data_IF_721207120286
#
_entry.id   IF_721207120286
#
_cell.length_a   1.000
_cell.length_b   1.000
_cell.length_c   1.000
_cell.angle_alpha   90.00
_cell.angle_beta   90.00
_cell.angle_gamma   90.00
#
_symmetry.space_group_name_H-M   'P 1'
#
loop_
_entity.id
_entity.type
_entity.pdbx_description
1 polymer ?
#
# COMPACT_ATOMS: atom_id res chain seq x y z
N UNK A 1 -29.74 -0.48 4.27
CA UNK A 1 -28.79 0.18 3.17
C UNK A 1 -29.56 0.58 2.05
N UNK A 2 -29.47 1.96 1.80
CA UNK A 2 -30.20 2.31 0.90
C UNK A 2 -30.00 2.07 -0.57
N UNK A 3 -30.94 2.52 -1.41
CA UNK A 3 -30.94 1.91 -3.03
C UNK A 3 -30.12 3.00 -3.24
N UNK A 4 -29.47 2.83 -4.25
CA UNK A 4 -28.66 3.45 -5.35
C UNK A 4 -29.31 4.15 -6.04
N UNK A 5 -29.77 5.65 -5.96
CA UNK A 5 -30.05 6.34 -7.00
C UNK A 5 -29.74 6.54 -8.00
N UNK A 6 -30.44 6.81 -9.29
CA UNK A 6 -29.46 6.94 -10.69
C UNK A 6 -28.68 8.29 -10.54
N UNK A 7 -28.87 8.89 -9.70
CA UNK A 7 -27.80 10.32 -9.64
C UNK A 7 -26.30 9.56 -8.78
N UNK A 8 -26.23 8.83 -8.07
CA UNK A 8 -25.34 8.14 -7.59
C UNK A 8 -24.96 6.99 -8.47
N UNK A 9 -25.74 6.44 -9.24
CA UNK A 9 -25.05 5.96 -10.54
C UNK A 9 -23.82 6.96 -11.24
N UNK A 10 -25.30 7.86 -11.76
CA UNK A 10 -24.29 8.84 -12.57
C UNK A 10 -23.15 9.68 -12.07
N UNK A 11 -23.05 9.75 -10.58
CA UNK A 11 -21.91 10.35 -10.12
C UNK A 11 -20.82 9.06 -10.20
N UNK A 12 -21.34 7.97 -9.87
CA UNK A 12 -19.78 6.75 -9.94
C UNK A 12 -19.30 7.28 -11.06
N UNK A 13 -20.09 6.82 -11.97
CA UNK A 13 -19.33 6.53 -13.54
C UNK A 13 -19.37 7.91 -14.16
N UNK A 14 -19.17 9.00 -13.60
CA UNK A 14 -18.19 10.32 -13.78
C UNK A 14 -17.22 10.10 -12.72
N UNK A 15 -17.22 10.01 -11.66
CA UNK A 15 -15.73 9.68 -10.79
C UNK A 15 -14.74 8.72 -11.29
N UNK A 16 -15.44 7.29 -11.99
CA UNK A 16 -14.59 6.69 -12.38
C UNK A 16 -14.31 6.94 -14.10
N UNK A 17 -15.08 8.03 -14.54
CA UNK A 17 -14.93 8.45 -16.25
C UNK A 17 -13.30 9.29 -15.86
N UNK A 18 -13.42 10.23 -14.49
CA UNK A 18 -12.57 11.28 -14.33
C UNK A 18 -11.09 10.48 -14.07
N UNK A 19 -11.35 9.94 -13.35
CA UNK A 19 -10.04 9.04 -12.70
C UNK A 19 -9.23 8.33 -13.25
N UNK A 20 -10.09 7.30 -14.48
CA UNK A 20 -9.12 6.41 -15.78
C UNK A 20 -8.65 7.69 -16.32
N UNK A 21 -9.67 8.70 -16.97
CA UNK A 21 -9.09 9.63 -18.19
C UNK A 21 -7.56 10.40 -17.72
N UNK A 22 -7.90 11.03 -16.55
CA UNK A 22 -6.87 11.87 -15.90
C UNK A 22 -5.64 10.67 -16.00
N UNK A 23 -5.96 9.36 -14.88
CA UNK A 23 -4.89 8.90 -14.83
C UNK A 23 -4.47 7.84 -16.10
N UNK A 24 -4.63 7.92 -17.05
CA UNK A 24 -4.14 7.36 -18.26
C UNK A 24 -3.65 8.70 -19.04
N UNK A 25 -3.82 10.03 -18.75
CA UNK A 25 -3.11 10.90 -19.85
C UNK A 25 -1.79 11.42 -18.87
N UNK A 26 -1.95 11.25 -17.50
CA UNK A 26 -0.65 11.53 -16.93
C UNK A 26 0.05 10.55 -16.96
N UNK A 27 0.10 9.43 -17.06
CA UNK A 27 0.34 8.23 -17.61
C UNK A 27 0.98 7.91 -19.07
N UNK A 28 0.77 8.47 -19.67
CA UNK A 28 1.40 8.29 -21.15
C UNK A 28 2.02 10.04 -21.25
N UNK A 29 1.79 10.64 -20.27
CA UNK A 29 2.66 12.40 -20.21
C UNK A 29 4.05 11.57 -19.68
N UNK A 30 3.76 10.66 -18.37
CA UNK A 30 4.92 9.95 -17.63
C UNK A 30 5.93 9.12 -18.67
N UNK A 31 5.27 8.17 -19.50
CA UNK A 31 5.84 7.58 -20.34
C UNK A 31 6.80 8.22 -21.55
N UNK A 32 6.55 9.36 -22.10
CA UNK A 32 6.86 10.10 -22.72
C UNK A 32 8.37 11.22 -22.30
N UNK A 33 7.99 11.37 -21.24
CA UNK A 33 9.69 11.73 -20.11
C UNK A 33 10.47 10.36 -19.41
N UNK A 34 10.22 9.22 -20.24
CA UNK A 34 10.60 8.31 -19.82
C UNK A 34 10.35 7.82 -18.41
N UNK A 35 9.86 7.98 -17.76
CA UNK A 35 9.18 7.65 -16.00
C UNK A 35 7.92 6.60 -16.76
N UNK A 36 8.24 5.55 -15.47
CA UNK A 36 7.32 4.79 -15.27
C UNK A 36 5.83 5.12 -15.19
N UNK A 37 4.96 4.10 -15.55
CA UNK A 37 3.30 5.30 -15.90
C UNK A 37 2.56 5.01 -14.34
N UNK A 38 3.01 4.46 -13.56
CA UNK A 38 2.52 4.50 -12.25
C UNK A 38 3.04 6.19 -11.88
N UNK A 39 3.85 6.41 -12.09
CA UNK A 39 4.20 8.17 -11.68
C UNK A 39 3.35 8.85 -12.09
N UNK A 40 2.93 8.73 -13.45
CA UNK A 40 1.51 9.72 -13.93
C UNK A 40 0.49 9.61 -13.01
N UNK A 41 -0.06 8.26 -12.78
CA UNK A 41 -1.02 8.14 -11.90
C UNK A 41 -1.45 8.46 -11.14
N UNK A 42 -0.15 8.52 -9.74
CA UNK A 42 0.09 8.59 -8.92
C UNK A 42 -0.41 10.57 -8.73
N UNK A 43 0.49 11.25 -9.89
CA UNK A 43 0.43 12.84 -10.24
C UNK A 43 -1.04 12.82 -10.33
N UNK A 44 -1.47 12.54 -11.23
CA UNK A 44 -3.26 12.42 -11.61
C UNK A 44 -4.14 12.37 -10.26
N UNK A 45 -4.39 11.42 -9.64
CA UNK A 45 -4.40 10.89 -7.70
C UNK A 45 -4.06 12.30 -7.28
N UNK A 46 -2.88 12.98 -7.08
CA UNK A 46 -2.81 13.90 -5.94
C UNK A 46 -3.35 15.11 -6.92
N UNK A 47 -3.42 15.18 -8.02
CA UNK A 47 -4.16 16.25 -8.96
C UNK A 47 -5.74 16.35 -8.62
N UNK A 48 -6.12 14.99 -8.96
CA UNK A 48 -7.68 15.04 -8.21
C UNK A 48 -7.71 15.24 -6.87
N UNK A 49 -7.18 14.66 -6.21
CA UNK A 49 -7.49 14.83 -4.50
C UNK A 49 -7.88 15.62 -4.14
N UNK A 50 -7.43 16.06 -2.29
CA UNK A 50 -7.69 16.80 -1.67
C UNK A 50 -6.48 17.67 -1.72
N UNK A 51 -5.28 16.77 -2.02
CA UNK A 51 -3.96 17.42 -2.18
C UNK A 51 -4.34 19.05 -3.01
N UNK A 52 -4.48 18.55 -3.88
CA UNK A 52 -4.65 20.06 -5.21
C UNK A 52 -6.08 20.48 -5.47
N UNK A 53 -7.04 19.79 -6.02
CA UNK A 53 -8.19 19.94 -6.15
C UNK A 53 -9.42 20.56 -5.08
N UNK A 54 -8.63 19.71 -4.00
CA UNK A 54 -9.37 20.02 -2.58
C UNK A 54 -8.96 21.23 -1.58
N UNK A 55 -7.64 21.65 -2.50
CA UNK A 55 -7.00 22.79 -1.56
C UNK A 55 -7.37 24.01 -2.64
N UNK A 56 -7.57 24.05 -4.18
CA UNK A 56 -7.80 24.85 -4.55
C UNK A 56 -9.10 25.09 -5.53
N UNK A 57 -10.28 24.24 -5.18
CA UNK A 57 -11.24 24.16 -5.47
C UNK A 57 -12.18 23.29 -3.98
N UNK A 58 -12.54 23.35 -2.65
CA UNK A 58 -12.83 22.17 -1.98
C UNK A 58 -14.50 22.23 -2.48
N UNK A 59 -15.33 22.76 -3.01
CA UNK A 59 -16.64 22.93 -3.62
C UNK A 59 -16.89 21.70 -4.77
N UNK A 60 -15.85 21.82 -5.38
CA UNK A 60 -15.97 21.43 -6.53
C UNK A 60 -15.52 19.85 -6.48
N UNK A 61 -13.89 19.47 -5.27
CA UNK A 61 -13.76 18.11 -4.87
C UNK A 61 -14.96 17.55 -4.02
N UNK A 62 -15.91 18.50 -3.14
CA UNK A 62 -16.86 17.88 -2.03
C UNK A 62 -18.04 17.45 -3.29
N UNK A 63 -18.30 18.08 -4.28
CA UNK A 63 -19.22 17.33 -4.81
C UNK A 63 -18.99 16.38 -5.80
N UNK A 64 -17.75 16.37 -6.40
CA UNK A 64 -17.13 15.34 -7.42
C UNK A 64 -16.99 13.94 -6.59
N UNK A 65 -16.25 13.78 -5.45
CA UNK A 65 -15.55 13.17 -4.33
C UNK A 65 -16.82 12.59 -2.93
N UNK A 66 -17.79 12.92 -2.73
CA UNK A 66 -18.54 12.90 -1.94
C UNK A 66 -18.80 11.56 -1.00
N UNK A 67 -17.49 12.00 0.49
CA UNK A 67 -17.07 10.50 0.75
C UNK A 67 -17.91 9.71 1.40
N UNK A 68 -19.15 10.10 2.32
CA UNK A 68 -20.41 9.97 2.98
C UNK A 68 -21.43 9.17 2.07
N UNK A 69 -21.29 9.93 0.71
CA UNK A 69 -22.96 9.31 -0.03
C UNK A 69 -22.69 7.65 -0.22
N UNK A 70 -23.40 7.40 -1.16
CA UNK A 70 -23.61 6.23 -1.33
C UNK A 70 -23.08 5.45 -2.49
N UNK A 71 -22.54 6.53 -3.46
CA UNK A 71 -21.59 6.59 -4.38
C UNK A 71 -20.04 6.33 -4.05
N UNK A 72 -19.77 7.36 -3.25
CA UNK A 72 -18.39 7.74 -2.21
C UNK A 72 -18.09 6.16 -1.56
N UNK A 73 -19.16 5.22 -0.75
CA UNK A 73 -19.17 3.85 -0.27
C UNK A 73 -18.54 3.36 -1.64
N UNK A 74 -19.62 3.09 -2.39
CA UNK A 74 -18.89 2.31 -3.60
C UNK A 74 -18.17 2.25 -4.44
N UNK A 75 -17.55 3.69 -4.28
CA UNK A 75 -15.71 3.91 -5.37
C UNK A 75 -15.12 2.93 -4.36
N UNK A 76 -15.13 3.40 -2.86
CA UNK A 76 -14.29 2.83 -2.21
C UNK A 76 -14.00 1.27 -2.05
N UNK A 77 -15.42 0.78 -2.11
CA UNK A 77 -15.18 -0.86 -2.38
C UNK A 77 -14.90 -1.01 -4.09
N UNK A 78 -14.91 -0.74 -4.90
CA UNK A 78 -14.71 -0.83 -5.96
C UNK A 78 -12.87 -0.67 -6.02
N UNK A 79 -12.46 0.62 -5.07
CA UNK A 79 -10.62 0.89 -5.23
C UNK A 79 -10.45 -0.22 -4.02
N UNK A 80 -10.58 -0.72 -3.20
CA UNK A 80 -10.21 -1.44 -2.43
C UNK A 80 -10.31 -3.44 -2.85
N UNK A 81 -11.39 -3.42 -4.15
CA UNK A 81 -10.98 -4.74 -4.84
C UNK A 81 -9.90 -4.76 -6.05
N UNK A 82 -9.76 -2.78 -6.52
CA UNK A 82 -8.97 -2.98 -7.37
C UNK A 82 -7.36 -3.34 -7.17
N UNK A 83 -7.44 -2.83 -5.52
CA UNK A 83 -5.93 -2.87 -5.22
C UNK A 83 -6.08 -4.45 -5.00
N UNK A 84 -7.01 -5.50 -4.23
CA UNK A 84 -6.58 -6.12 -3.82
C UNK A 84 -6.45 -7.22 -5.24
N UNK A 85 -6.56 -7.06 -6.42
CA UNK A 85 -6.33 -7.60 -7.85
C UNK A 85 -5.07 -7.22 -7.95
N UNK A 86 -4.88 -5.93 -7.86
CA UNK A 86 -3.01 -4.84 -8.26
C UNK A 86 -2.51 -6.25 -7.35
N UNK A 87 -2.68 -6.56 -6.31
CA UNK A 87 -1.46 -7.11 -5.07
C UNK A 87 -1.62 -8.81 -5.70
N UNK A 88 -2.66 -9.56 -6.26
CA UNK A 88 -2.78 -10.78 -6.67
C UNK A 88 -2.20 -10.75 -7.93
N UNK A 89 -2.52 -10.09 -8.79
CA UNK A 89 -1.61 -10.21 -10.04
C UNK A 89 0.01 -10.25 -9.77
N UNK A 90 0.65 -9.09 -8.90
CA UNK A 90 1.85 -8.90 -8.97
C UNK A 90 2.76 -9.95 -7.98
N UNK A 91 1.63 -10.79 -6.94
CA UNK A 91 1.94 -11.94 -6.59
C UNK A 91 2.10 -13.26 -7.38
N UNK A 92 0.68 -13.62 -8.25
CA UNK A 92 1.36 -14.53 -8.92
C UNK A 92 2.33 -14.17 -10.41
N UNK A 93 3.30 -13.25 -10.26
CA UNK A 93 3.98 -12.48 -11.26
C UNK A 93 5.63 -13.09 -9.92
N UNK A 94 5.26 -13.48 -9.05
CA UNK A 94 6.68 -13.39 -8.29
C UNK A 94 6.99 -15.25 -8.31
N UNK A 95 8.42 -14.84 -9.01
CA UNK A 95 8.52 -16.83 -8.68
C UNK A 95 9.02 -16.64 -7.23
N UNK A 96 8.82 -17.51 -6.48
CA UNK A 96 9.74 -17.77 -4.60
C UNK A 96 10.52 -18.74 -4.78
N UNK A 97 11.04 -19.51 -5.95
CA UNK A 97 11.74 -19.85 -5.92
C UNK A 97 13.24 -19.36 -6.22
N UNK A 98 13.25 -18.32 -7.05
CA UNK A 98 14.12 -17.54 -7.37
C UNK A 98 13.99 -16.61 -6.31
N UNK A 99 13.75 -15.83 -5.59
CA UNK A 99 13.71 -15.43 -4.49
C UNK A 99 14.29 -16.50 -3.39
N UNK A 100 14.09 -17.56 -2.92
CA UNK A 100 14.78 -18.06 -2.13
C UNK A 100 16.37 -18.18 -2.49
N UNK A 101 16.98 -18.18 -3.55
CA UNK A 101 17.80 -18.62 -4.17
C UNK A 101 19.05 -16.95 -4.12
N UNK A 102 18.25 -16.10 -3.95
CA UNK A 102 18.77 -14.88 -3.51
C UNK A 102 19.14 -14.47 -1.94
N UNK A 103 18.37 -15.69 -1.19
CA UNK A 103 17.82 -15.59 0.20
C UNK A 103 18.77 -14.23 0.81
N UNK A 104 20.38 -14.66 1.07
CA UNK A 104 21.19 -13.83 2.01
C UNK A 104 21.32 -12.36 1.75
N UNK A 105 21.56 -12.04 0.12
CA UNK A 105 21.78 -11.21 -0.29
C UNK A 105 20.52 -10.01 -0.15
N UNK A 106 19.28 -10.75 -0.56
CA UNK A 106 17.86 -9.92 -0.08
C UNK A 106 18.11 -9.97 1.30
N UNK A 107 18.55 -10.23 2.29
CA UNK A 107 17.70 -10.30 3.94
C UNK A 107 19.18 -9.00 3.83
N UNK A 108 20.45 -9.01 3.15
CA UNK A 108 20.81 -7.73 3.89
C UNK A 108 20.23 -6.58 3.46
N UNK A 109 20.32 -6.75 1.64
CA UNK A 109 19.73 -5.44 1.47
C UNK A 109 18.33 -4.64 1.99
N UNK A 110 17.44 -5.90 2.60
CA UNK A 110 16.06 -5.52 3.48
C UNK A 110 16.16 -4.86 4.67
N UNK A 111 17.14 -5.66 5.49
CA UNK A 111 17.59 -4.92 6.72
C UNK A 111 18.26 -3.82 6.70
N UNK A 112 19.27 -3.64 5.71
CA UNK A 112 19.70 -2.28 5.52
C UNK A 112 18.71 -0.81 5.09
N UNK A 113 18.05 -1.38 4.39
CA UNK A 113 16.60 -0.40 3.29
C UNK A 113 15.28 -0.01 4.42
N UNK A 114 15.66 -1.10 5.61
CA UNK A 114 14.19 -0.91 6.70
C UNK A 114 14.94 -0.23 7.78
N UNK A 115 16.24 -0.55 8.70
CA UNK A 115 16.82 -0.06 9.47
C UNK A 115 17.40 1.79 9.04
N UNK A 116 17.50 2.20 8.07
CA UNK A 116 17.88 3.46 7.95
C UNK A 116 16.99 4.16 7.93
N UNK A 117 16.11 4.17 6.95
CA UNK A 117 14.79 4.96 7.22
C UNK A 117 13.73 4.76 8.23
N UNK A 118 13.71 3.76 9.15
CA UNK A 118 12.98 3.89 10.02
C UNK A 118 13.53 4.70 11.13
N UNK A 119 14.87 4.53 11.64
CA UNK A 119 15.57 5.34 12.31
C UNK A 119 15.46 6.57 12.20
N UNK A 120 15.16 7.24 11.07
CA UNK A 120 14.83 8.66 10.79
C UNK A 120 13.88 8.94 11.00
N UNK A 121 12.89 7.61 10.32
CA UNK A 121 11.14 8.36 10.48
C UNK A 121 10.90 8.27 11.87
N UNK A 122 11.48 7.30 13.03
CA UNK A 122 11.22 7.04 14.19
C UNK A 122 11.89 8.48 15.15
N UNK A 123 13.37 8.48 14.96
CA UNK A 123 14.28 9.51 15.63
C UNK A 123 13.69 10.74 16.03
N UNK A 124 13.13 11.22 14.46
CA UNK A 124 13.01 12.78 14.48
C UNK A 124 11.29 13.09 15.12
N UNK A 125 10.52 12.24 15.13
CA UNK A 125 9.22 12.66 15.03
C UNK A 125 9.14 12.15 16.81
N UNK A 126 9.73 11.10 17.49
CA UNK A 126 10.21 11.33 18.99
C UNK A 126 10.63 12.06 19.10
N UNK A 127 12.23 12.74 19.21
CA UNK A 127 12.51 13.99 20.08
C UNK A 127 11.98 14.85 19.69
N UNK A 128 11.99 15.37 18.26
CA UNK A 128 11.10 16.72 17.95
C UNK A 128 9.38 16.48 17.56
N UNK A 129 8.44 16.33 18.62
CA UNK A 129 7.09 15.72 18.25
C UNK A 129 6.55 17.17 17.55
N UNK A 130 6.89 18.34 18.28
CA UNK A 130 6.53 20.07 17.95
C UNK A 130 6.56 20.59 16.03
N UNK A 131 6.98 19.58 15.53
CA UNK A 131 7.72 19.41 13.94
C UNK A 131 6.64 18.84 13.44
N UNK A 132 5.92 17.74 14.03
CA UNK A 132 4.28 17.01 13.51
C UNK A 132 3.13 17.42 13.93
N UNK A 133 3.40 18.69 15.11
CA UNK A 133 1.69 18.59 15.24
C UNK A 133 1.62 17.59 16.72
N UNK A 134 2.43 16.84 16.91
CA UNK A 134 2.29 15.32 18.46
C UNK A 134 2.32 15.60 19.31
N UNK A 135 1.56 16.95 19.98
CA UNK A 135 2.16 16.87 21.25
C UNK A 135 1.47 16.38 22.50
N UNK A 136 0.84 15.38 21.94
CA UNK A 136 -0.54 14.28 23.21
C UNK A 136 1.47 13.33 23.17
N UNK A 137 1.16 13.40 24.68
CA UNK A 137 2.62 12.75 25.38
C UNK A 137 2.15 10.61 25.22
N UNK A 138 1.11 10.72 25.25
CA UNK A 138 0.66 9.20 25.27
C UNK A 138 0.58 8.97 23.65
N UNK A 139 0.68 9.66 22.86
CA UNK A 139 0.88 8.85 21.37
C UNK A 139 2.18 9.30 20.79
N UNK A 140 3.24 9.55 21.59
CA UNK A 140 4.17 9.26 21.07
C UNK A 140 4.75 8.51 20.77
N UNK A 141 5.15 7.48 21.81
CA UNK A 141 5.87 6.18 20.83
C UNK A 141 5.19 5.58 19.87
N UNK A 142 3.99 5.47 19.78
CA UNK A 142 3.17 4.92 18.64
C UNK A 142 3.32 6.17 17.05
N UNK A 143 2.95 7.10 17.03
CA UNK A 143 3.26 8.18 16.18
C UNK A 143 4.74 7.60 15.80
N UNK A 144 5.69 7.97 16.94
CA UNK A 144 7.07 7.52 15.88
C UNK A 144 7.32 5.93 15.11
N UNK A 145 6.57 5.47 15.88
CA UNK A 145 6.64 3.84 15.18
C UNK A 145 6.35 4.15 14.33
N UNK A 146 4.77 4.31 13.87
CA UNK A 146 3.87 4.69 12.72
C UNK A 146 5.33 5.51 11.48
N UNK A 147 5.44 6.41 11.95
CA UNK A 147 6.23 7.52 11.04
C UNK A 147 7.47 6.57 10.31
N UNK A 148 8.03 5.54 11.55
CA UNK A 148 9.31 4.86 11.15
C UNK A 148 9.06 4.00 9.79
N UNK A 149 7.67 3.10 10.49
CA UNK A 149 7.68 2.48 9.66
C UNK A 149 6.99 2.59 8.09
N UNK A 150 6.25 3.64 8.20
CA UNK A 150 5.77 4.21 7.07
C UNK A 150 6.70 4.59 5.75
N UNK A 151 7.60 4.73 6.38
CA UNK A 151 9.09 5.73 5.53
C UNK A 151 9.97 4.00 5.32
N UNK A 152 10.14 2.97 6.28
CA UNK A 152 10.85 2.11 5.96
C UNK A 152 10.37 0.84 4.52
N UNK A 153 8.53 0.85 4.77
CA UNK A 153 8.36 0.25 4.08
C UNK A 153 8.10 0.57 2.58
N UNK A 154 8.31 -0.60 1.57
CA UNK A 154 7.94 0.10 0.09
C UNK A 154 7.02 -0.98 0.22
N UNK A 155 5.90 -0.47 -1.24
CA UNK A 155 5.18 -1.17 -1.80
C UNK A 155 5.26 -2.00 -2.79
N UNK A 156 5.55 -3.64 -2.40
CA UNK A 156 5.37 -4.66 -3.14
C UNK A 156 4.64 -4.34 -5.01
N UNK A 157 3.60 -4.38 -5.20
CA UNK A 157 3.08 -4.03 -6.17
C UNK A 157 3.12 -2.96 -7.36
N UNK A 158 3.41 -1.92 -6.51
CA UNK A 158 4.39 -0.69 -7.24
C UNK A 158 5.80 -1.43 -8.09
N UNK A 159 6.46 -1.70 -6.97
CA UNK A 159 8.06 -2.27 -7.02
C UNK A 159 7.88 -3.07 -8.20
N UNK A 160 6.90 -3.97 -8.31
CA UNK A 160 6.84 -5.07 -9.52
C UNK A 160 6.35 -4.35 -10.94
N UNK A 161 5.21 -3.60 -10.94
CA UNK A 161 4.48 -3.09 -12.16
C UNK A 161 5.92 -1.63 -12.47
N UNK A 162 6.73 -1.34 -11.45
CA UNK A 162 8.04 -0.05 -11.96
C UNK A 162 8.80 -0.75 -12.72
N UNK A 163 9.28 -2.29 -12.38
CA UNK A 163 10.43 -3.08 -13.02
C UNK A 163 9.72 -4.02 -13.95
N UNK A 164 8.43 -4.17 -14.34
CA UNK A 164 7.86 -4.83 -15.62
C UNK A 164 8.09 -3.39 -16.31
N UNK A 165 7.37 -2.01 -15.78
CA UNK A 165 6.83 -0.78 -17.48
C UNK A 165 8.43 -0.85 -18.01
N UNK A 166 9.99 -0.87 -16.86
CA UNK A 166 11.29 -0.98 -16.88
C UNK A 166 12.29 -1.77 -18.33
N UNK A 167 11.11 -3.11 -17.67
CA UNK A 167 11.87 -4.60 -18.50
C UNK A 167 12.87 -4.86 -17.54
N UNK A 168 13.24 -4.93 -16.51
CA UNK A 168 13.89 -5.01 -15.23
C UNK A 168 13.85 -6.06 -14.88
N UNK A 169 12.26 -6.55 -14.46
CA UNK A 169 11.42 -7.48 -13.63
C UNK A 169 12.48 -8.89 -13.83
N UNK A 170 12.50 -9.58 -15.30
CA UNK A 170 12.93 -10.44 -14.50
C UNK A 170 15.00 -10.51 -14.62
N UNK A 171 15.16 -9.16 -14.27
CA UNK A 171 16.66 -9.28 -14.54
C UNK A 171 17.30 -9.72 -12.92
N UNK A 172 18.81 -9.98 -12.79
CA UNK A 172 19.10 -10.77 -11.39
C UNK A 172 18.87 -9.34 -10.08
N UNK A 173 18.96 -7.97 -10.62
CA UNK A 173 18.74 -6.54 -10.28
C UNK A 173 17.19 -6.52 -9.49
N UNK A 174 16.17 -6.72 -10.53
CA UNK A 174 15.04 -6.97 -10.31
C UNK A 174 14.69 -8.02 -9.37
N UNK A 175 14.95 -9.11 -9.28
CA UNK A 175 14.56 -10.42 -8.38
C UNK A 175 15.27 -10.32 -7.02
N UNK A 176 16.07 -9.53 -7.01
CA UNK A 176 16.68 -8.89 -5.50
C UNK A 176 15.71 -8.08 -4.91
N UNK A 177 15.47 -7.08 -5.51
CA UNK A 177 14.69 -5.96 -4.91
C UNK A 177 13.38 -6.58 -4.78
N UNK A 178 12.76 -7.11 -5.73
CA UNK A 178 11.47 -7.86 -5.26
C UNK A 178 11.55 -8.89 -4.15
N UNK A 179 12.81 -9.56 -3.93
CA UNK A 179 12.61 -10.93 -2.77
C UNK A 179 13.11 -9.80 -1.58
N UNK A 180 13.91 -8.40 -1.76
CA UNK A 180 13.87 -8.03 0.00
C UNK A 180 13.19 -6.91 -0.04
N UNK A 181 11.53 -6.75 -0.94
CA UNK A 181 10.27 -5.72 -0.70
C UNK A 181 9.40 -6.96 -0.28
N UNK A 182 9.71 -8.30 -0.41
CA UNK A 182 8.78 -9.11 0.53
C UNK A 182 9.06 -9.32 1.36
N UNK A 183 10.45 -9.51 1.91
CA UNK A 183 10.95 -9.36 3.51
C UNK A 183 10.21 -8.28 4.27
N UNK A 184 10.59 -7.46 3.51
CA UNK A 184 10.19 -5.79 4.22
C UNK A 184 8.53 -6.06 4.37
N UNK A 185 7.60 -6.56 3.38
CA UNK A 185 5.81 -6.07 3.90
C UNK A 185 5.89 -7.34 4.97
N UNK A 186 6.71 -8.31 4.91
CA UNK A 186 6.65 -9.56 6.48
C UNK A 186 6.77 -8.41 7.53
N UNK A 187 7.65 -8.15 7.40
CA UNK A 187 8.74 -7.46 8.27
C UNK A 187 7.17 -6.22 8.67
N UNK A 188 7.26 -5.10 8.06
CA UNK A 188 6.39 -4.23 8.26
C UNK A 188 5.07 -4.77 8.89
N UNK A 189 4.57 -5.75 8.41
CA UNK A 189 3.10 -6.29 9.07
C UNK A 189 2.75 -6.37 10.80
N UNK A 190 3.92 -7.25 10.66
CA UNK A 190 4.83 -7.62 12.07
C UNK A 190 4.72 -6.02 13.14
N UNK A 191 5.33 -5.13 13.02
CA UNK A 191 5.72 -3.72 13.51
C UNK A 191 3.97 -3.17 13.18
N UNK A 192 3.25 -3.42 12.20
CA UNK A 192 1.75 -2.65 12.53
C UNK A 192 1.11 -3.28 13.33
N UNK A 193 1.10 -4.38 13.00
CA UNK A 193 -0.01 -5.33 14.56
C UNK A 193 0.74 -5.20 16.22
N UNK A 194 2.21 -4.82 16.00
CA UNK A 194 2.54 -3.98 17.62
C UNK A 194 1.81 -2.20 17.68
N UNK A 195 2.02 -1.89 16.42
CA UNK A 195 1.48 -0.28 16.51
C UNK A 195 -0.08 -0.43 17.12
N UNK A 196 -1.20 -1.24 16.01
CA UNK A 196 -2.54 -1.27 16.48
C UNK A 196 -2.68 -1.94 17.78
N UNK A 197 -2.18 -2.44 18.68
CA UNK A 197 -1.60 -3.20 19.82
C UNK A 197 -1.44 -1.82 20.84
N UNK A 198 -0.27 -0.77 20.43
CA UNK A 198 -0.18 0.36 21.30
C UNK A 198 -1.28 1.08 21.02
N UNK A 199 -2.27 1.67 20.42
CA UNK A 199 -3.49 2.66 20.25
C UNK A 199 -4.75 1.87 20.45
N UNK A 200 -4.32 0.93 21.58
CA UNK A 200 -5.52 0.02 21.73
C UNK A 200 -6.92 -0.12 20.72
N UNK A 201 -6.79 -0.09 19.15
CA UNK A 201 -7.30 -0.62 17.99
C UNK A 201 -7.33 -1.66 17.88
N UNK A 202 -6.28 -2.77 18.54
CA UNK A 202 -5.75 -4.00 18.44
C UNK A 202 -7.41 -4.66 18.94
N UNK A 203 -7.43 -6.19 18.30
CA UNK A 203 -8.75 -6.64 19.16
C UNK A 203 -8.87 -6.79 20.25
N UNK A 204 -9.55 -5.84 21.41
CA UNK A 204 -9.59 -6.19 22.96
C UNK A 204 -9.59 -8.09 23.53
N UNK A 205 -10.46 -8.54 22.61
CA UNK A 205 -10.07 -10.16 22.89
C UNK A 205 -9.68 -10.94 22.57
N UNK A 206 -8.63 -10.70 21.69
CA UNK A 206 -7.14 -11.34 21.34
C UNK A 206 -6.34 -11.09 21.84
N UNK A 207 -5.56 -12.01 22.71
CA UNK A 207 -4.37 -11.90 23.00
C UNK A 207 -3.03 -11.39 21.65
N UNK A 208 -1.62 -11.04 21.69
CA UNK A 208 -0.93 -10.71 20.79
C UNK A 208 -0.25 -12.18 20.34
N UNK A 209 -0.42 -13.38 21.24
CA UNK A 209 -0.23 -14.88 21.33
C UNK A 209 -1.07 -15.37 19.67
N UNK A 210 -2.46 -15.03 20.26
CA UNK A 210 -3.73 -15.58 19.42
C UNK A 210 -2.95 -15.50 18.22
N UNK A 211 -3.42 -13.65 17.96
CA UNK A 211 -3.24 -12.97 16.75
C UNK A 211 -1.74 -13.65 15.95
N UNK A 212 -0.81 -13.84 16.27
CA UNK A 212 0.45 -14.44 15.67
C UNK A 212 0.36 -15.88 15.21
N UNK A 213 -0.72 -17.23 16.00
CA UNK A 213 -0.84 -18.09 15.71
C UNK A 213 -1.75 -18.29 14.84
N UNK A 214 -2.65 -17.37 14.47
CA UNK A 214 -3.64 -17.21 13.63
C UNK A 214 -3.16 -16.91 12.10
N UNK A 215 -1.82 -15.70 12.44
CA UNK A 215 -1.55 -15.67 11.20
C UNK A 215 -0.67 -16.76 10.83
N UNK A 216 0.38 -17.07 11.27
CA UNK A 216 1.09 -18.86 11.49
C UNK A 216 -0.01 -19.92 10.57
N UNK A 217 -0.57 -19.84 11.06
CA UNK A 217 -1.94 -21.03 10.86
C UNK A 217 -2.29 -20.81 9.40
N UNK A 218 -2.85 -19.55 9.30
CA UNK A 218 -3.24 -19.34 7.59
C UNK A 218 -2.41 -19.26 6.82
N UNK A 219 -0.93 -18.99 7.16
CA UNK A 219 0.02 -18.54 6.33
C UNK A 219 0.48 -19.82 5.70
N UNK A 220 0.37 -21.42 6.99
CA UNK A 220 1.14 -22.41 6.33
C UNK A 220 -0.23 -22.96 5.57
N UNK A 221 -1.50 -22.89 5.86
CA UNK A 221 -2.55 -23.32 5.07
C UNK A 221 -2.68 -22.92 3.42
N UNK A 222 -2.36 -21.25 3.63
CA UNK A 222 -2.17 -20.56 2.13
C UNK A 222 -0.67 -21.83 1.58
N UNK A 223 0.17 -21.97 1.65
CA UNK A 223 1.14 -22.40 1.26
C UNK A 223 1.01 -23.56 1.04
N UNK A 224 0.41 -24.96 2.00
CA UNK A 224 -0.02 -26.18 1.44
C UNK A 224 -0.79 -26.34 0.66
N UNK A 225 -2.31 -26.12 1.20
CA UNK A 225 -3.37 -26.32 0.61
C UNK A 225 -3.61 -25.54 -0.74
N UNK A 226 -3.59 -23.98 -0.37
CA UNK A 226 -3.38 -23.00 -1.55
C UNK A 226 -2.64 -23.51 -2.61
N UNK A 227 -1.10 -23.59 -2.05
CA UNK A 227 -0.46 -24.02 -3.70
C UNK A 227 -0.62 -25.37 -4.11
N UNK A 228 -1.62 -26.44 -3.61
CA UNK A 228 -1.62 -27.80 -3.82
C UNK A 228 -2.91 -27.36 -4.84
N UNK A 229 -3.81 -26.89 -4.44
CA UNK A 229 -5.35 -26.36 -5.56
C UNK A 229 -4.84 -25.56 -6.56
N UNK A 230 -3.63 -24.58 -6.57
CA UNK A 230 -3.48 -23.88 -7.48
C UNK A 230 -2.82 -24.79 -8.92
N UNK A 231 -1.81 -25.34 -8.05
CA UNK A 231 -1.32 -26.46 -9.14
C UNK A 231 -1.91 -27.65 -9.82
N UNK A 232 -2.94 -27.73 -9.64
CA UNK A 232 -3.97 -28.59 -10.28
C UNK A 232 -4.96 -27.85 -11.32
N UNK A 233 -4.98 -26.37 -12.15
CA UNK A 233 -6.05 -26.18 -12.23
C UNK A 233 -4.71 -25.38 -13.65
#
# INVERSE_FOLDING_TARGET
MGKLEQLDVMLLLIQLGIMLLAGRLMAEAARKLQQPAVVGELLAGILLGPTVLGLISPEWFHNLFPHESSSGIVLSGIVQMAVVMLLFIAGLEVDLHIVWQQGRQAIYTSVFGLIIPFAFGFVVPYYWPGLFGGEAESMRLPFALFLGTSMAITALPVIARVLMDLGLFKSRMGMLVISSAMINDVVGWLIFSVILGLIGKGNQHLSMVTTVLLTIGITAIILTLGRGLLNRV
#
